data_IF_122332830451
#
_entry.id   IF_122332830451
#
_cell.length_a   1.000
_cell.length_b   1.000
_cell.length_c   1.000
_cell.angle_alpha   90.00
_cell.angle_beta   90.00
_cell.angle_gamma   90.00
#
_symmetry.space_group_name_H-M   'P 1'
#
loop_
_entity.id
_entity.type
_entity.pdbx_description
1 polymer ?
#
# COMPACT_ATOMS: atom_id res chain seq x y z
N UNK A 1 -12.39 5.95 -25.78
CA UNK A 1 -11.57 5.64 -24.42
C UNK A 1 -11.80 4.82 -23.80
N UNK A 2 -10.69 3.75 -23.15
CA UNK A 2 -11.01 2.36 -22.21
C UNK A 2 -10.91 2.78 -20.99
N UNK A 3 -11.74 2.44 -20.63
CA UNK A 3 -11.68 2.50 -18.72
C UNK A 3 -11.14 1.31 -18.54
N UNK A 4 -9.97 1.11 -17.24
CA UNK A 4 -9.54 0.18 -16.38
C UNK A 4 -10.00 0.12 -15.17
N UNK A 5 -9.77 -1.13 -14.63
CA UNK A 5 -10.40 -1.60 -13.10
C UNK A 5 -8.37 -1.54 -12.36
N UNK A 6 -8.79 -0.23 -11.45
CA UNK A 6 -7.15 -0.29 -10.42
C UNK A 6 -6.66 -2.16 -10.29
N UNK A 7 -5.48 -2.04 -10.11
CA UNK A 7 -4.50 -3.11 -10.13
C UNK A 7 -4.50 -3.28 -8.55
N UNK A 8 -4.27 -1.96 -8.03
CA UNK A 8 -3.75 -1.46 -7.02
C UNK A 8 -4.37 -0.29 -6.70
N UNK A 9 -4.36 0.19 -5.07
CA UNK A 9 -5.15 1.77 -4.84
C UNK A 9 -4.46 1.84 -3.21
N UNK A 10 -3.97 2.68 -3.59
CA UNK A 10 -2.88 3.81 -2.60
C UNK A 10 -3.81 5.55 -2.70
N UNK A 11 -3.70 5.39 -0.85
CA UNK A 11 -4.39 6.43 -0.26
C UNK A 11 -3.40 6.87 0.85
N UNK A 12 -2.62 8.32 0.39
CA UNK A 12 -1.78 8.60 1.76
C UNK A 12 -2.57 9.79 2.05
N UNK A 13 -2.10 10.15 3.50
CA UNK A 13 -2.56 11.56 3.92
C UNK A 13 -1.61 11.21 5.50
N UNK A 14 -0.36 12.44 5.03
CA UNK A 14 0.51 12.66 5.87
C UNK A 14 0.34 14.23 6.32
N UNK A 15 0.37 14.70 7.25
CA UNK A 15 1.03 15.92 8.00
C UNK A 15 1.98 16.36 8.76
N UNK A 16 2.45 15.00 9.01
CA UNK A 16 3.69 14.69 9.61
C UNK A 16 4.47 13.36 9.42
N UNK A 17 5.43 12.85 9.74
CA UNK A 17 5.88 11.78 10.28
C UNK A 17 4.66 10.78 11.44
N UNK A 18 4.58 11.68 12.02
CA UNK A 18 3.66 10.88 13.81
C UNK A 18 2.06 11.06 13.45
N UNK A 19 1.43 11.72 11.92
CA UNK A 19 0.65 11.87 11.56
C UNK A 19 0.37 11.42 9.98
N UNK A 20 0.28 10.41 9.74
CA UNK A 20 0.24 9.96 8.54
C UNK A 20 -0.56 8.44 8.47
N UNK A 21 -1.95 8.81 7.91
CA UNK A 21 -2.79 7.72 7.16
C UNK A 21 -2.62 6.97 5.90
N UNK A 22 -2.32 5.60 6.30
CA UNK A 22 -2.12 4.54 4.85
C UNK A 22 -3.53 3.98 4.75
N UNK A 23 -3.75 3.94 3.50
CA UNK A 23 -4.78 3.04 3.22
C UNK A 23 -4.44 2.53 2.10
N UNK A 24 -4.83 1.22 2.12
CA UNK A 24 -4.58 -0.06 0.08
C UNK A 24 -5.87 -0.58 0.20
N UNK A 25 -6.13 -0.65 -1.43
CA UNK A 25 -7.53 -1.57 -2.20
C UNK A 25 -6.47 -2.41 -2.89
N UNK A 26 -7.65 -3.60 -3.56
CA UNK A 26 -7.33 -4.26 -4.19
C UNK A 26 -5.53 -5.34 -4.14
N UNK A 27 -5.61 -5.31 -2.82
CA UNK A 27 -4.20 -6.25 -2.11
C UNK A 27 -4.94 -6.98 -0.95
N UNK A 28 -6.15 -6.86 -0.21
CA UNK A 28 -6.25 -8.03 0.60
C UNK A 28 -8.04 -8.26 0.13
N UNK A 29 -8.81 -8.95 1.08
CA UNK A 29 -10.13 -8.96 0.93
C UNK A 29 -11.11 -7.63 0.99
N UNK A 30 -10.48 -6.91 1.42
CA UNK A 30 -11.30 -5.35 2.36
C UNK A 30 -10.17 -4.28 1.57
N UNK A 31 -10.89 -3.23 1.70
CA UNK A 31 -9.58 -1.95 1.63
C UNK A 31 -9.50 -1.99 3.01
N UNK A 32 -7.90 -1.77 3.57
CA UNK A 32 -7.71 -1.61 4.44
C UNK A 32 -6.65 -0.46 5.13
N UNK A 33 -5.97 -0.15 6.18
CA UNK A 33 -5.41 0.64 6.25
C UNK A 33 -4.22 0.24 6.96
N UNK A 34 -3.21 0.47 6.51
CA UNK A 34 -1.79 -0.36 6.40
C UNK A 34 -1.37 0.43 7.95
N UNK A 35 -1.67 0.15 9.06
CA UNK A 35 -0.71 0.65 10.61
C UNK A 35 0.28 -0.30 10.87
N UNK A 36 0.71 -1.12 10.35
CA UNK A 36 2.14 -1.08 10.29
C UNK A 36 3.02 -0.27 9.43
N UNK A 37 3.09 -0.24 8.42
CA UNK A 37 3.65 1.06 7.48
C UNK A 37 3.58 2.12 8.37
N UNK A 38 2.27 2.61 8.95
CA UNK A 38 2.05 3.68 9.35
C UNK A 38 3.23 4.08 10.78
N UNK A 39 3.11 3.42 11.60
CA UNK A 39 4.34 3.09 12.96
C UNK A 39 5.32 2.96 12.29
N UNK A 40 5.88 2.23 10.61
CA UNK A 40 6.96 2.34 10.30
C UNK A 40 7.46 3.92 9.71
N UNK A 41 6.73 4.71 9.52
CA UNK A 41 6.86 5.72 9.49
C UNK A 41 7.25 6.58 10.29
N UNK A 42 5.97 6.83 11.68
CA UNK A 42 6.36 7.31 12.32
C UNK A 42 7.95 7.16 13.59
N UNK A 43 8.50 6.23 13.04
CA UNK A 43 9.93 5.89 13.59
C UNK A 43 10.58 5.30 12.83
N UNK A 44 10.85 5.81 11.51
CA UNK A 44 11.68 5.61 10.62
C UNK A 44 12.09 4.50 10.08
N UNK A 45 11.81 3.61 10.21
CA UNK A 45 11.33 2.22 10.44
C UNK A 45 11.24 1.84 8.63
N UNK A 46 11.62 0.57 8.35
CA UNK A 46 11.58 -0.36 7.25
C UNK A 46 9.95 -0.33 6.53
N UNK A 47 9.66 0.86 6.12
CA UNK A 47 8.09 0.99 5.50
C UNK A 47 7.76 -0.20 4.78
N UNK A 48 8.49 -0.79 3.91
CA UNK A 48 7.94 -1.30 3.12
C UNK A 48 7.70 -3.24 3.62
N UNK A 49 9.06 -3.52 4.27
CA UNK A 49 8.95 -4.65 5.24
C UNK A 49 7.50 -4.56 6.51
N UNK A 50 7.49 -3.10 6.83
CA UNK A 50 5.83 -3.27 7.61
C UNK A 50 4.52 -3.47 6.73
N UNK A 51 4.74 -2.82 5.62
CA UNK A 51 3.35 -2.98 4.54
C UNK A 51 2.98 -4.43 4.29
N UNK A 52 4.27 -4.95 3.87
CA UNK A 52 4.02 -6.72 3.33
C UNK A 52 3.26 -7.99 4.68
N UNK A 53 3.43 -6.77 5.98
CA UNK A 53 2.58 -7.57 6.82
C UNK A 53 0.78 -7.03 6.70
N UNK A 54 0.69 -6.01 6.55
CA UNK A 54 -0.65 -5.31 6.32
C UNK A 54 -1.89 -5.88 5.24
N UNK A 55 -0.60 -6.66 4.30
CA UNK A 55 -1.56 -6.71 3.38
C UNK A 55 -1.36 -8.15 3.02
N UNK A 56 -2.48 -8.94 1.92
CA UNK A 56 -2.61 -10.78 1.60
C UNK A 56 -3.16 -10.37 0.20
N UNK A 57 -2.03 -9.97 -0.74
CA UNK A 57 -2.66 -9.89 -2.39
C UNK A 57 -2.83 -11.41 -3.03
N UNK A 58 -3.60 -10.88 -3.93
CA UNK A 58 -3.93 -12.89 -4.77
C UNK A 58 -3.32 -12.39 -6.20
N UNK A 59 -3.77 -13.78 -6.84
CA UNK A 59 -3.21 -13.80 -8.17
C UNK A 59 -4.90 -13.32 -8.98
N UNK A 60 -4.61 -12.78 -10.02
CA UNK A 60 -6.16 -12.64 -10.80
C UNK A 60 -5.63 -12.85 -12.22
N UNK A 61 -6.61 -12.51 -13.08
CA UNK A 61 -6.56 -11.94 -14.68
C UNK A 61 -5.94 -10.84 -14.77
N UNK A 62 -5.72 -9.89 -13.56
CA UNK A 62 -5.27 -8.44 -13.83
C UNK A 62 -4.08 -8.33 -13.38
N UNK A 63 -3.70 -9.35 -12.47
CA UNK A 63 -2.09 -8.77 -11.94
C UNK A 63 -1.83 -9.99 -10.65
N UNK A 64 -0.57 -10.51 -10.63
CA UNK A 64 -0.22 -11.43 -10.01
C UNK A 64 -0.14 -10.89 -8.65
N UNK A 65 -0.09 -11.41 -7.83
CA UNK A 65 0.20 -11.35 -5.82
C UNK A 65 1.68 -10.44 -5.56
N UNK A 66 2.53 -11.35 -6.31
CA UNK A 66 3.83 -10.38 -6.34
C UNK A 66 4.03 -9.14 -7.58
N UNK A 67 3.62 -9.11 -8.63
CA UNK A 67 3.18 -7.67 -8.82
C UNK A 67 2.39 -6.85 -8.00
N UNK A 68 1.29 -7.24 -7.41
CA UNK A 68 0.76 -6.53 -6.24
C UNK A 68 1.48 -6.13 -5.35
N UNK A 69 2.05 -6.76 -4.66
CA UNK A 69 3.47 -6.69 -3.48
C UNK A 69 4.47 -5.23 -3.85
N UNK A 70 4.87 -5.76 -5.07
CA UNK A 70 5.61 -5.18 -4.95
C UNK A 70 5.40 -3.17 -5.76
N UNK A 71 4.39 -3.12 -6.49
CA UNK A 71 3.78 -1.94 -6.93
C UNK A 71 3.25 -1.43 -5.88
N UNK A 72 2.73 -1.81 -5.07
CA UNK A 72 1.97 -1.01 -3.95
C UNK A 72 2.88 -0.53 -3.05
N UNK A 73 4.03 -1.15 -3.09
CA UNK A 73 5.27 -0.94 -1.75
C UNK A 73 6.22 0.37 -3.02
N UNK A 74 6.42 0.16 -4.15
CA UNK A 74 6.76 1.17 -5.08
C UNK A 74 5.92 3.01 -4.76
N UNK A 75 4.79 1.93 -4.66
CA UNK A 75 3.75 3.32 -5.17
C UNK A 75 3.51 4.22 -3.61
N UNK A 76 3.95 3.23 -2.67
CA UNK A 76 3.51 3.63 -1.46
C UNK A 76 5.09 4.61 -1.30
N UNK A 77 6.28 4.18 -1.00
CA UNK A 77 7.38 5.04 -1.12
C UNK A 77 7.43 6.50 -1.73
N UNK A 78 7.15 6.14 -3.36
CA UNK A 78 7.05 7.56 -3.84
C UNK A 78 6.13 8.90 -3.11
N UNK A 79 4.44 7.94 -2.52
CA UNK A 79 3.56 8.78 -2.17
C UNK A 79 4.37 9.72 -0.76
N UNK A 80 5.12 9.12 -0.24
CA UNK A 80 5.79 9.74 0.97
C UNK A 80 7.51 10.16 1.03
N UNK A 81 7.42 10.25 -0.22
CA UNK A 81 8.64 11.26 -0.50
C UNK A 81 8.01 12.85 -0.30
#
# INVERSE_FOLDING_TARGET
KAQSISRIIIAVRKLSAKDVRIAAGCVAPIPLRCRNAEQAVATAGNVRAALDQDIKPIDDVRATAVYRSRVTGNVLLRLLE
#
